data_IF_968737802170
#
_entry.id   IF_968737802170
#
_cell.length_a   1.000
_cell.length_b   1.000
_cell.length_c   1.000
_cell.angle_alpha   90.00
_cell.angle_beta   90.00
_cell.angle_gamma   90.00
#
_symmetry.space_group_name_H-M   'P 1'
#
loop_
_entity.id
_entity.type
_entity.pdbx_description
1 polymer ?
#
# COMPACT_ATOMS: atom_id res chain seq x y z
N UNK A 1 -51.86 -12.77 25.42
CA UNK A 1 -51.91 -10.99 24.99
C UNK A 1 -51.25 -11.79 23.99
N UNK A 2 -52.33 -11.74 22.25
CA UNK A 2 -51.48 -12.22 21.31
C UNK A 2 -50.96 -10.26 20.68
N UNK A 3 -49.56 -10.64 20.11
CA UNK A 3 -49.25 -9.48 19.91
C UNK A 3 -49.37 -9.23 18.61
N UNK A 4 -50.45 -8.73 18.12
CA UNK A 4 -50.67 -8.69 16.95
C UNK A 4 -49.44 -7.88 15.95
N UNK A 5 -48.19 -8.04 15.95
CA UNK A 5 -47.45 -7.10 14.86
C UNK A 5 -47.98 -6.98 13.48
N UNK A 6 -48.09 -5.77 13.59
CA UNK A 6 -48.69 -5.62 12.24
C UNK A 6 -47.97 -5.16 11.18
N UNK A 7 -48.27 -5.65 9.91
CA UNK A 7 -47.41 -5.90 8.46
C UNK A 7 -46.32 -4.12 8.18
N UNK A 8 -46.80 -3.46 9.45
CA UNK A 8 -46.51 -1.95 8.79
C UNK A 8 -44.81 -1.95 10.14
N UNK A 9 -44.82 -2.67 11.13
CA UNK A 9 -43.66 -2.62 11.60
C UNK A 9 -42.63 -3.62 11.15
N UNK A 10 -43.01 -4.92 10.73
CA UNK A 10 -42.06 -5.53 9.50
C UNK A 10 -41.48 -4.80 8.64
N UNK A 11 -42.40 -4.27 7.95
CA UNK A 11 -41.87 -3.21 7.14
C UNK A 11 -40.44 -2.35 7.46
N UNK A 12 -40.88 -1.51 8.76
CA UNK A 12 -39.93 -0.36 9.07
C UNK A 12 -38.73 -0.99 9.79
N UNK A 13 -38.37 -2.22 10.41
CA UNK A 13 -37.81 -3.13 10.53
C UNK A 13 -36.98 -3.87 9.65
N UNK A 14 -37.36 -4.26 8.64
CA UNK A 14 -36.91 -4.58 6.70
C UNK A 14 -35.71 -3.33 6.51
N UNK A 15 -36.84 -1.86 6.47
CA UNK A 15 -36.20 -1.07 5.84
C UNK A 15 -35.08 -0.80 7.21
N UNK A 16 -35.03 -0.40 8.41
CA UNK A 16 -33.69 -0.46 9.18
C UNK A 16 -32.75 -1.25 9.07
N UNK A 17 -33.16 -2.75 8.43
CA UNK A 17 -31.97 -3.67 8.21
C UNK A 17 -31.11 -3.20 6.84
N UNK A 18 -32.17 -3.06 5.99
CA UNK A 18 -31.38 -2.62 4.26
C UNK A 18 -30.73 -1.16 4.57
N UNK A 19 -31.68 -0.05 5.24
CA UNK A 19 -30.03 1.13 5.44
C UNK A 19 -29.09 1.38 6.45
N UNK A 20 -29.51 0.23 7.22
CA UNK A 20 -28.34 -0.41 8.09
C UNK A 20 -27.03 -0.94 7.55
N UNK A 21 -27.55 -2.08 6.76
CA UNK A 21 -26.60 -2.46 5.39
C UNK A 21 -26.24 -1.97 4.19
N UNK A 22 -26.95 -0.59 3.92
CA UNK A 22 -26.79 0.12 2.67
C UNK A 22 -25.40 1.20 3.27
N UNK A 23 -25.28 1.21 4.77
CA UNK A 23 -24.25 1.30 5.74
C UNK A 23 -22.87 1.12 5.72
N UNK A 24 -22.64 0.00 5.02
CA UNK A 24 -21.07 -0.60 4.25
C UNK A 24 -20.73 0.47 3.46
N UNK A 25 -20.83 1.35 4.25
CA UNK A 25 -19.70 2.71 3.53
C UNK A 25 -18.03 1.48 3.10
N UNK A 26 -17.73 1.32 2.16
CA UNK A 26 -16.59 0.81 1.93
C UNK A 26 -15.49 2.01 2.66
N UNK A 27 -15.27 1.95 3.60
CA UNK A 27 -14.22 2.81 4.35
C UNK A 27 -12.74 2.32 4.13
N UNK A 28 -12.05 2.51 2.62
CA UNK A 28 -10.90 2.58 2.23
C UNK A 28 -10.34 3.15 3.18
N UNK A 29 -9.35 2.92 3.86
CA UNK A 29 -8.99 3.65 5.15
C UNK A 29 -8.37 4.97 4.40
N UNK A 30 -8.52 6.07 4.54
CA UNK A 30 -7.54 7.14 4.85
C UNK A 30 -6.08 7.13 4.02
N UNK A 31 -5.53 7.63 3.46
CA UNK A 31 -3.87 7.23 3.58
C UNK A 31 -3.38 7.86 4.67
N UNK A 32 -2.98 6.83 5.59
CA UNK A 32 -2.15 6.97 6.70
C UNK A 32 -0.56 6.86 6.85
N UNK A 33 0.07 7.84 6.49
CA UNK A 33 1.60 7.42 6.69
C UNK A 33 1.84 6.55 7.83
N UNK A 34 2.24 5.45 7.94
CA UNK A 34 3.21 4.61 9.15
C UNK A 34 3.97 5.34 10.16
N UNK A 35 4.58 5.59 11.33
CA UNK A 35 5.49 5.79 11.94
C UNK A 35 6.80 6.32 11.24
N UNK A 36 7.37 5.15 10.55
CA UNK A 36 8.31 5.36 9.96
C UNK A 36 8.33 6.00 8.57
N UNK A 37 7.74 6.09 8.16
CA UNK A 37 6.80 7.12 6.62
C UNK A 37 6.83 8.33 6.99
N UNK A 38 6.22 8.64 8.33
CA UNK A 38 5.80 9.96 8.78
C UNK A 38 7.29 10.21 8.92
N UNK A 39 7.86 9.98 9.95
CA UNK A 39 9.86 10.22 9.81
C UNK A 39 10.50 10.81 8.93
N UNK A 40 9.87 9.73 8.12
CA UNK A 40 11.21 10.27 6.28
C UNK A 40 10.37 10.94 6.32
N UNK A 41 9.01 10.91 6.08
CA UNK A 41 8.00 12.36 5.08
C UNK A 41 8.43 13.86 5.57
N UNK A 42 8.59 13.94 7.00
CA UNK A 42 8.57 15.24 7.88
C UNK A 42 10.10 15.64 7.27
N UNK A 43 11.18 15.13 7.61
CA UNK A 43 12.41 15.51 7.46
C UNK A 43 12.32 16.14 6.07
N UNK A 44 11.93 15.98 4.50
CA UNK A 44 11.95 16.54 3.66
C UNK A 44 10.28 17.09 2.90
N UNK A 45 9.96 17.92 4.18
CA UNK A 45 8.59 18.24 3.82
C UNK A 45 7.58 18.07 2.88
N UNK A 46 7.21 16.52 3.04
CA UNK A 46 6.21 15.89 2.00
C UNK A 46 5.06 16.00 3.16
N UNK A 47 4.00 15.81 2.16
CA UNK A 47 2.94 15.33 2.73
C UNK A 47 2.63 13.98 2.42
N UNK A 48 1.26 13.49 2.96
CA UNK A 48 0.87 12.09 2.42
C UNK A 48 0.41 12.12 1.31
N UNK A 49 -0.60 13.22 0.49
CA UNK A 49 -0.49 13.76 -0.56
C UNK A 49 0.36 13.43 -2.13
N UNK A 50 1.46 14.76 -1.27
CA UNK A 50 3.07 14.19 -2.47
C UNK A 50 3.52 13.16 -2.72
N UNK A 51 3.29 12.07 -1.28
CA UNK A 51 4.18 11.10 -1.58
C UNK A 51 2.80 10.05 -2.68
N UNK A 52 1.31 9.94 -2.61
CA UNK A 52 0.74 9.41 -2.76
C UNK A 52 1.10 9.42 -4.52
N UNK A 53 0.70 10.82 -4.81
CA UNK A 53 1.10 11.41 -6.09
C UNK A 53 2.55 10.75 -6.58
N UNK A 54 3.85 10.92 -6.02
CA UNK A 54 4.92 10.14 -6.53
C UNK A 54 4.64 9.16 -6.52
N UNK A 55 4.24 8.02 -5.73
CA UNK A 55 4.09 6.25 -6.26
C UNK A 55 2.73 6.27 -7.22
N UNK A 56 1.91 6.72 -7.76
CA UNK A 56 0.86 6.75 -8.72
C UNK A 56 1.94 7.70 -10.11
N UNK A 57 2.86 8.32 -10.19
CA UNK A 57 3.27 8.57 -11.17
C UNK A 57 2.82 9.40 -11.37
N UNK A 58 2.02 10.56 -10.67
CA UNK A 58 1.94 12.10 -11.24
C UNK A 58 2.53 13.28 -10.59
N UNK A 59 3.79 12.95 -9.97
CA UNK A 59 5.08 13.65 -9.92
C UNK A 59 6.07 13.13 -10.36
N UNK A 60 7.17 13.49 -10.40
CA UNK A 60 8.69 12.81 -10.78
C UNK A 60 9.33 12.97 -9.62
N UNK A 61 10.44 11.51 -9.89
CA UNK A 61 11.24 11.79 -8.33
C UNK A 61 11.99 12.95 -8.72
N UNK A 62 12.10 13.46 -7.61
CA UNK A 62 12.98 14.96 -7.11
C UNK A 62 13.92 14.59 -5.90
N UNK A 63 14.70 15.73 -5.58
CA UNK A 63 15.58 15.06 -4.77
C UNK A 63 14.94 14.90 -2.73
N UNK A 64 13.63 15.58 -3.05
CA UNK A 64 13.40 15.16 -1.40
C UNK A 64 12.66 13.66 -1.47
N UNK A 65 11.70 13.35 -2.72
CA UNK A 65 11.58 12.17 -3.00
C UNK A 65 12.65 10.77 -2.88
N UNK A 66 14.08 11.59 -3.41
CA UNK A 66 14.74 10.48 -3.16
C UNK A 66 15.65 10.29 -2.04
N UNK A 67 15.50 11.40 -1.20
CA UNK A 67 15.93 11.36 0.04
C UNK A 67 15.06 10.58 1.11
N UNK A 68 13.78 10.45 0.41
CA UNK A 68 12.50 10.17 1.53
C UNK A 68 12.77 8.68 1.46
N UNK A 69 12.94 8.00 0.36
CA UNK A 69 12.93 6.63 -0.18
C UNK A 69 14.56 6.27 0.60
N UNK A 70 15.70 6.45 0.45
CA UNK A 70 16.96 6.57 1.39
C UNK A 70 16.44 6.63 2.67
N UNK A 71 16.09 7.31 3.71
CA UNK A 71 15.54 7.22 4.85
C UNK A 71 14.46 5.98 4.92
N UNK A 72 13.74 5.71 4.00
CA UNK A 72 12.74 4.50 4.66
C UNK A 72 13.05 3.06 4.28
N UNK A 73 14.25 2.86 3.27
CA UNK A 73 15.23 1.93 2.83
C UNK A 73 15.89 1.90 4.19
N UNK A 74 16.72 2.62 4.86
CA UNK A 74 17.86 2.74 6.14
C UNK A 74 16.63 2.29 7.15
N UNK A 75 15.35 2.99 7.32
CA UNK A 75 14.88 2.05 8.83
C UNK A 75 14.20 1.64 8.66
N UNK A 76 14.44 0.33 7.66
CA UNK A 76 13.33 -0.78 7.59
C UNK A 76 14.37 -1.84 7.01
N UNK A 77 15.75 -1.11 7.21
CA UNK A 77 16.83 -2.56 7.25
C UNK A 77 16.75 -2.90 5.62
N UNK A 78 16.07 -2.59 4.64
CA UNK A 78 16.45 -2.35 3.46
C UNK A 78 17.81 -2.09 2.78
N UNK A 79 18.27 -1.29 3.45
CA UNK A 79 20.50 -0.92 2.87
C UNK A 79 20.69 -0.58 4.79
N UNK A 80 21.57 -0.34 4.39
CA UNK A 80 23.09 -0.22 5.62
C UNK A 80 23.17 1.60 5.35
N UNK A 81 23.49 2.00 6.38
CA UNK A 81 23.62 3.57 6.39
C UNK A 81 24.52 3.88 5.23
N UNK A 82 25.83 2.93 5.26
CA UNK A 82 26.24 3.37 4.11
C UNK A 82 25.94 3.37 2.69
N UNK A 83 24.53 2.90 2.04
CA UNK A 83 23.48 2.87 1.23
C UNK A 83 23.69 1.58 0.42
N UNK A 84 23.92 0.68 1.06
CA UNK A 84 24.49 -1.13 0.63
C UNK A 84 23.01 -1.87 0.75
N UNK A 85 22.17 -1.96 -0.33
CA UNK A 85 20.80 -3.09 -0.43
C UNK A 85 20.89 -4.17 -0.28
N UNK A 86 20.15 -4.43 0.90
CA UNK A 86 20.14 -5.92 1.03
C UNK A 86 18.73 -6.19 0.99
N UNK A 87 19.17 -7.57 0.08
CA UNK A 87 17.93 -7.59 -1.27
C UNK A 87 17.08 -8.95 -0.37
N UNK A 88 17.79 -9.62 0.73
CA UNK A 88 17.48 -10.40 1.38
C UNK A 88 16.39 -10.00 2.43
N UNK A 89 16.54 -9.08 3.32
CA UNK A 89 15.60 -8.24 4.01
C UNK A 89 14.24 -8.09 3.60
N UNK A 90 14.68 -7.02 1.73
CA UNK A 90 13.56 -7.02 1.29
C UNK A 90 12.68 -8.29 0.68
N UNK A 91 13.31 -8.99 0.57
CA UNK A 91 12.48 -10.17 0.11
C UNK A 91 11.81 -10.96 1.42
N UNK A 92 12.37 -10.60 2.37
CA UNK A 92 11.60 -10.96 3.76
C UNK A 92 10.78 -10.36 4.28
N UNK A 93 10.57 -8.96 3.40
CA UNK A 93 9.29 -7.86 4.15
C UNK A 93 7.87 -9.01 3.09
N UNK A 94 7.11 -8.00 3.63
CA UNK A 94 5.51 -9.37 3.50
C UNK A 94 5.24 -8.03 2.02
N UNK A 95 5.53 -6.40 2.05
CA UNK A 95 5.21 -5.69 0.92
C UNK A 95 6.54 -4.89 0.87
N UNK A 96 6.57 -3.90 0.40
CA UNK A 96 6.74 -1.95 0.24
C UNK A 96 5.97 -1.75 0.86
N UNK A 97 6.73 -0.60 1.99
CA UNK A 97 5.64 -0.01 2.53
C UNK A 97 4.69 0.89 1.79
N UNK A 98 5.23 1.27 0.83
CA UNK A 98 4.44 2.35 -0.44
C UNK A 98 3.46 1.39 -1.26
N UNK A 99 2.90 0.02 -0.59
CA UNK A 99 1.61 -0.86 -1.26
C UNK A 99 0.35 0.35 -0.79
N UNK A 100 0.26 1.69 -1.26
CA UNK A 100 -0.77 1.83 -0.82
C UNK A 100 -2.26 0.99 -0.90
N UNK A 101 -2.15 0.24 -0.14
CA UNK A 101 -3.59 -0.87 -0.12
C UNK A 101 -4.55 0.25 0.57
N UNK A 102 -5.63 0.22 -0.80
CA UNK A 102 -6.97 0.32 -0.26
C UNK A 102 -7.21 -0.76 0.43
N UNK A 103 -6.86 -0.88 1.66
CA UNK A 103 -7.50 -1.76 2.55
C UNK A 103 -8.92 -1.61 2.39
N UNK A 104 -9.06 -1.84 1.57
CA UNK A 104 -11.05 -2.50 1.88
C UNK A 104 -11.40 -3.34 2.67
N UNK A 105 -11.86 -3.76 3.71
CA UNK A 105 -11.43 -4.73 4.50
C UNK A 105 -12.04 -6.32 4.60
N UNK A 106 -12.33 -6.63 3.07
CA UNK A 106 -12.78 -7.64 2.57
C UNK A 106 -11.96 -8.33 1.33
N UNK A 107 -10.85 -8.50 1.17
CA UNK A 107 -10.13 -9.35 0.09
C UNK A 107 -8.95 -9.48 0.56
N UNK A 108 -8.93 -10.66 1.81
CA UNK A 108 -7.34 -11.47 2.62
C UNK A 108 -6.86 -11.94 1.08
N UNK A 109 -7.74 -13.03 0.15
CA UNK A 109 -6.85 -13.12 -0.81
C UNK A 109 -6.05 -12.20 -1.96
N UNK A 110 -7.03 -11.31 -1.73
CA UNK A 110 -5.47 -10.09 -2.59
C UNK A 110 -4.44 -9.74 -2.09
N UNK A 111 -4.37 -9.60 -0.70
CA UNK A 111 -3.11 -9.65 0.41
C UNK A 111 -2.21 -10.42 -0.12
N UNK A 112 -2.79 -11.86 0.35
CA UNK A 112 -2.04 -13.27 -0.13
C UNK A 112 -1.17 -12.90 -1.53
N UNK A 113 -1.88 -12.56 -2.29
CA UNK A 113 -1.53 -12.37 -3.92
C UNK A 113 -0.55 -11.62 -3.90
N UNK A 114 -0.67 -9.98 -3.62
CA UNK A 114 0.07 -8.96 -3.48
C UNK A 114 1.78 -9.38 -2.96
N UNK A 115 1.32 -10.22 -1.42
CA UNK A 115 2.86 -10.44 -1.17
C UNK A 115 3.61 -11.42 -1.88
N UNK A 116 2.99 -12.53 -2.46
CA UNK A 116 3.86 -13.51 -2.76
C UNK A 116 3.99 -12.54 -4.04
N UNK A 117 3.29 -11.81 -4.91
CA UNK A 117 4.08 -10.77 -6.65
C UNK A 117 5.22 -10.47 -5.61
N UNK A 118 4.85 -9.31 -4.73
CA UNK A 118 6.03 -9.00 -4.00
C UNK A 118 7.34 -9.49 -4.03
N UNK A 119 7.19 -10.46 -3.28
CA UNK A 119 8.48 -11.68 -2.82
C UNK A 119 8.55 -12.51 -4.51
N UNK A 120 8.12 -12.28 -5.20
CA UNK A 120 8.64 -13.20 -6.36
C UNK A 120 9.40 -11.68 -7.48
N UNK A 121 8.51 -10.97 -7.61
CA UNK A 121 9.62 -9.90 -7.71
C UNK A 121 10.85 -9.20 -7.29
N UNK A 122 11.10 -9.02 -5.88
CA UNK A 122 12.25 -8.56 -5.18
C UNK A 122 13.27 -10.13 -5.84
N UNK A 123 12.93 -10.95 -5.90
CA UNK A 123 13.48 -12.38 -5.98
C UNK A 123 14.32 -11.94 -7.31
N UNK A 124 13.50 -11.49 -8.24
CA UNK A 124 13.66 -11.14 -9.58
C UNK A 124 14.80 -10.07 -9.91
N UNK A 125 14.87 -9.33 -9.22
CA UNK A 125 15.91 -7.65 -9.10
C UNK A 125 16.94 -7.74 -8.27
N UNK A 126 16.71 -9.39 -7.15
CA UNK A 126 18.22 -9.56 -6.92
C UNK A 126 19.29 -10.38 -7.44
N UNK A 127 18.33 -11.36 -8.51
CA UNK A 127 19.04 -11.76 -9.73
C UNK A 127 19.53 -10.79 -10.71
N UNK A 128 18.45 -9.67 -10.97
CA UNK A 128 18.84 -9.01 -12.21
C UNK A 128 18.72 -7.39 -11.30
N UNK A 129 19.67 -6.97 -11.45
CA UNK A 129 19.82 -5.78 -10.45
C UNK A 129 19.81 -4.72 -11.28
N UNK A 130 18.84 -3.53 -10.64
CA UNK A 130 19.25 -1.90 -11.53
C UNK A 130 20.86 -1.59 -11.98
N UNK A 131 21.30 -1.44 -12.90
CA UNK A 131 22.43 -0.89 -13.13
C UNK A 131 23.06 0.12 -12.14
N UNK A 132 22.46 0.44 -11.14
CA UNK A 132 22.46 2.11 -10.28
C UNK A 132 21.58 0.82 -9.20
N UNK A 133 22.67 0.74 -8.34
CA UNK A 133 21.37 -0.06 -7.09
C UNK A 133 21.45 1.25 -6.00
N UNK A 134 20.32 2.09 -6.22
CA UNK A 134 19.70 2.52 -5.53
C UNK A 134 18.07 2.56 -4.59
N UNK A 135 18.09 3.15 -3.52
CA UNK A 135 16.00 2.65 -3.29
C UNK A 135 15.24 3.11 -4.31
N UNK A 136 15.70 3.95 -5.09
CA UNK A 136 15.03 4.19 -6.12
C UNK A 136 14.83 3.28 -7.36
N UNK A 137 16.00 3.17 -7.91
CA UNK A 137 16.06 1.90 -8.83
C UNK A 137 15.42 0.60 -8.37
N UNK A 138 15.61 0.32 -7.06
CA UNK A 138 15.21 -1.55 -6.98
C UNK A 138 13.89 -1.05 -6.70
N UNK A 139 13.18 0.01 -6.15
CA UNK A 139 11.76 0.40 -5.95
C UNK A 139 10.78 -0.04 -7.91
N UNK A 140 11.56 0.89 -8.32
CA UNK A 140 11.33 0.65 -9.86
C UNK A 140 11.49 -0.48 -10.18
N UNK A 141 12.39 -1.13 -10.22
CA UNK A 141 12.69 -2.72 -11.13
C UNK A 141 11.66 -3.63 -9.82
N UNK A 142 11.37 -3.60 -8.66
CA UNK A 142 10.27 -4.22 -8.13
C UNK A 142 9.15 -3.92 -8.83
N UNK A 143 8.60 -2.79 -8.94
CA UNK A 143 7.12 -1.95 -9.03
C UNK A 143 6.62 -2.69 -10.43
N UNK A 144 7.80 -2.51 -11.74
CA UNK A 144 7.81 -3.15 -12.88
C UNK A 144 7.79 -4.46 -13.25
N UNK A 145 7.90 -5.22 -11.99
CA UNK A 145 7.88 -6.45 -12.19
C UNK A 145 7.57 -7.11 -11.16
N UNK A 146 5.76 -6.33 -10.72
CA UNK A 146 4.73 -7.34 -10.33
C UNK A 146 3.99 -7.90 -11.76
N UNK A 147 3.46 -8.73 -11.39
CA UNK A 147 3.33 -9.52 -12.59
C UNK A 147 1.78 -8.33 -13.25
N UNK A 148 1.97 -8.88 -14.68
CA UNK A 148 0.70 -8.58 -15.56
C UNK A 148 -0.44 -8.89 -15.17
N UNK A 149 -0.97 -8.63 -13.77
CA UNK A 149 -2.90 -8.82 -13.71
C UNK A 149 -3.13 -7.43 -14.14
N UNK A 150 -4.33 -7.15 -14.83
CA UNK A 150 -5.01 -5.60 -14.95
C UNK A 150 -4.68 -5.20 -13.89
N UNK A 151 -4.35 -4.00 -13.78
CA UNK A 151 -4.75 -2.63 -13.22
C UNK A 151 -5.48 -2.17 -13.75
N UNK A 152 -6.76 -2.99 -13.63
CA UNK A 152 -8.45 -2.37 -13.68
C UNK A 152 -8.85 -1.62 -12.85
N UNK A 153 -8.08 -0.28 -12.97
CA UNK A 153 -8.10 0.71 -12.34
C UNK A 153 -7.95 1.92 -13.26
N UNK A 154 -9.22 1.86 -14.98
CA UNK A 154 -9.46 3.08 -15.66
C UNK A 154 -9.66 4.39 -14.35
#
# INVERSE_FOLDING_TARGET
IIIEITSMDVFVTIFLVLLGSSGISCRCNMYHLDEVEQFCAESENLNAEAILDFYFGNIPENLSFANYLNCLFEKLNFSTPEGIILFDNIIASDRLPWYIGRVCQDVVSMIIKVELEFKISAIYCKKHPPHVLTPSSVRKCIVEHYSNTPHDYK
#
